data_IF_582412572289
#
_entry.id   IF_582412572289
#
_cell.length_a   1.000
_cell.length_b   1.000
_cell.length_c   1.000
_cell.angle_alpha   90.00
_cell.angle_beta   90.00
_cell.angle_gamma   90.00
#
_symmetry.space_group_name_H-M   'P 1'
#
loop_
_entity.id
_entity.type
_entity.pdbx_description
1 polymer ?
#
# COMPACT_ATOMS: atom_id res chain seq x y z
N UNK A 1 9.62 7.21 -21.11
CA UNK A 1 8.88 7.79 -19.90
C UNK A 1 8.60 7.35 -18.76
N UNK A 2 8.89 7.56 -17.83
CA UNK A 2 9.08 6.92 -16.58
C UNK A 2 7.66 7.34 -16.12
N UNK A 3 7.04 5.59 -15.56
CA UNK A 3 5.80 5.90 -14.97
C UNK A 3 5.36 6.50 -13.91
N UNK A 4 4.10 7.10 -13.65
CA UNK A 4 4.26 7.42 -12.68
C UNK A 4 3.89 6.86 -11.30
N UNK A 5 4.04 6.70 -10.16
CA UNK A 5 3.88 6.03 -9.41
C UNK A 5 3.41 6.48 -8.09
N UNK A 6 2.11 6.27 -7.88
CA UNK A 6 1.10 6.72 -6.74
C UNK A 6 0.61 5.79 -5.72
N UNK A 7 0.32 6.19 -4.43
CA UNK A 7 0.56 5.61 -3.47
C UNK A 7 -0.77 5.87 -1.99
N UNK A 8 -1.60 5.46 -1.94
CA UNK A 8 -2.58 6.17 -0.91
C UNK A 8 -2.22 5.22 0.35
N UNK A 9 -2.15 6.78 1.64
CA UNK A 9 -1.52 6.67 3.22
C UNK A 9 -2.83 6.33 3.97
N UNK A 10 -3.40 4.88 4.26
CA UNK A 10 -4.74 4.74 5.25
C UNK A 10 -3.94 4.52 6.49
N UNK A 11 -4.66 6.33 7.15
CA UNK A 11 -4.17 6.43 8.52
C UNK A 11 -4.29 7.58 9.16
N UNK A 12 -4.29 7.69 10.30
CA UNK A 12 -4.06 9.60 11.24
C UNK A 12 -2.30 9.77 11.13
N UNK A 13 -2.80 10.81 10.76
CA UNK A 13 -1.65 11.79 10.37
C UNK A 13 -0.98 11.36 11.96
N UNK A 14 0.44 10.86 12.35
CA UNK A 14 1.30 10.75 12.97
C UNK A 14 2.61 10.97 12.99
N UNK A 15 3.70 11.13 13.76
CA UNK A 15 4.74 11.78 13.49
C UNK A 15 5.39 10.78 12.88
N UNK A 16 5.59 9.26 13.85
CA UNK A 16 6.26 8.03 13.36
C UNK A 16 5.73 7.77 11.68
N UNK A 17 4.79 8.59 11.09
CA UNK A 17 4.21 8.03 9.52
C UNK A 17 5.47 8.87 9.18
N UNK A 18 5.59 10.35 9.20
CA UNK A 18 6.57 11.41 8.80
C UNK A 18 7.72 10.76 7.81
N UNK A 19 7.96 9.91 8.50
CA UNK A 19 9.34 9.20 7.47
C UNK A 19 8.63 8.11 6.28
N UNK A 20 8.14 7.50 6.75
CA UNK A 20 7.41 7.25 5.62
C UNK A 20 6.85 8.06 4.49
N UNK A 21 6.05 9.01 4.85
CA UNK A 21 5.75 10.05 3.71
C UNK A 21 6.82 10.99 3.18
N UNK A 22 7.99 10.45 4.11
CA UNK A 22 8.91 11.46 3.02
C UNK A 22 9.98 10.61 2.08
N UNK A 23 10.09 9.21 2.97
CA UNK A 23 10.76 8.23 1.97
C UNK A 23 9.62 8.20 0.24
N UNK A 24 8.80 8.12 0.61
CA UNK A 24 7.72 8.16 -0.51
C UNK A 24 7.64 9.48 -1.63
N UNK A 25 7.67 10.38 -1.05
CA UNK A 25 7.94 11.49 -1.66
C UNK A 25 8.93 11.79 -2.29
N UNK A 26 10.36 11.73 -1.77
CA UNK A 26 11.64 11.15 -1.80
C UNK A 26 12.62 10.38 -2.72
N UNK A 27 11.15 9.31 -3.55
CA UNK A 27 10.76 8.72 -4.62
C UNK A 27 10.25 9.30 -5.89
N UNK A 28 9.45 10.51 -5.48
CA UNK A 28 8.55 10.88 -6.80
C UNK A 28 7.33 10.07 -6.38
N UNK A 29 7.12 9.70 -5.64
CA UNK A 29 5.51 9.31 -5.52
C UNK A 29 4.39 10.20 -5.29
N UNK A 30 3.62 10.07 -6.16
CA UNK A 30 2.07 10.44 -5.69
C UNK A 30 1.60 9.89 -4.76
N UNK A 31 1.26 10.91 -3.63
CA UNK A 31 1.08 10.57 -1.87
C UNK A 31 -0.67 11.46 -1.84
N UNK A 32 -1.53 10.17 -1.67
CA UNK A 32 -2.92 10.82 -1.32
C UNK A 32 -3.08 10.28 0.07
N UNK A 33 -3.55 11.17 0.98
CA UNK A 33 -3.68 10.47 2.39
C UNK A 33 -5.09 10.52 2.78
N UNK A 34 -5.54 9.68 3.14
CA UNK A 34 -6.98 9.26 3.33
C UNK A 34 -7.31 8.13 4.94
N UNK A 35 -8.24 8.92 5.81
CA UNK A 35 -8.56 8.49 6.97
C UNK A 35 -9.51 7.30 7.32
N UNK A 36 -10.37 7.22 6.15
CA UNK A 36 -11.26 6.02 6.38
C UNK A 36 -11.05 4.72 5.34
N UNK A 37 -10.98 3.73 5.00
CA UNK A 37 -11.68 3.25 4.09
C UNK A 37 -12.42 3.44 3.06
N UNK A 38 -13.64 4.21 3.35
CA UNK A 38 -14.53 4.77 2.50
C UNK A 38 -14.16 5.50 1.40
N UNK A 39 -13.03 6.52 1.86
CA UNK A 39 -12.32 7.45 1.06
C UNK A 39 -11.38 6.61 0.05
N UNK A 40 -11.41 5.39 0.29
CA UNK A 40 -10.35 4.71 -0.23
C UNK A 40 -10.90 3.96 -2.36
N UNK A 41 -12.71 3.59 -1.45
CA UNK A 41 -13.32 3.00 -2.40
C UNK A 41 -12.97 3.70 -3.92
N UNK A 42 -13.80 4.94 -3.76
CA UNK A 42 -13.48 5.48 -5.44
C UNK A 42 -11.91 5.36 -6.10
N UNK A 43 -11.33 5.49 -5.29
CA UNK A 43 -9.82 5.49 -5.92
C UNK A 43 -9.28 4.19 -6.36
N UNK A 44 -9.12 2.92 -5.62
CA UNK A 44 -8.96 1.68 -5.92
C UNK A 44 -10.42 0.95 -6.50
N UNK A 45 -11.70 1.53 -7.52
CA UNK A 45 -12.19 1.07 -8.69
C UNK A 45 -12.08 1.83 -9.33
N UNK A 46 -10.85 2.43 -9.95
CA UNK A 46 -10.52 3.34 -11.20
C UNK A 46 -9.88 2.44 -11.76
N UNK A 47 -9.93 2.59 -13.56
CA UNK A 47 -9.21 2.54 -14.47
C UNK A 47 -8.01 1.82 -14.26
N UNK A 48 -7.36 3.13 -13.78
CA UNK A 48 -5.91 3.20 -13.46
C UNK A 48 -5.45 3.56 -11.35
N UNK A 49 -5.64 2.34 -10.50
CA UNK A 49 -5.98 2.39 -9.57
C UNK A 49 -4.46 3.06 -8.84
N UNK A 50 -4.33 3.51 -7.70
CA UNK A 50 -2.86 3.85 -6.88
C UNK A 50 -2.27 2.30 -6.89
N UNK A 51 -1.20 2.43 -7.26
CA UNK A 51 0.19 1.39 -6.91
C UNK A 51 0.43 0.94 -5.80
N UNK A 52 0.12 1.64 -4.46
CA UNK A 52 0.43 1.03 -3.33
C UNK A 52 -0.52 1.55 -2.41
N UNK A 53 -0.82 0.77 -1.30
CA UNK A 53 -2.11 1.13 -0.09
C UNK A 53 -1.01 0.73 1.03
N UNK A 54 -0.94 1.70 1.58
CA UNK A 54 -0.37 1.45 2.80
C UNK A 54 -1.40 1.55 4.37
N UNK A 55 -1.86 0.69 4.74
CA UNK A 55 -3.25 1.23 6.04
C UNK A 55 -2.87 0.55 7.05
N UNK A 56 -3.28 0.92 8.21
CA UNK A 56 -3.18 0.74 9.65
C UNK A 56 -4.39 -0.56 9.65
N UNK A 57 -3.75 -1.31 11.01
CA UNK A 57 -4.53 -2.49 11.51
C UNK A 57 -6.12 -2.09 11.15
N UNK A 58 -6.41 -0.98 12.24
CA UNK A 58 -7.75 -0.37 12.34
C UNK A 58 -7.83 0.73 11.78
N UNK A 59 -9.06 0.71 10.92
CA UNK A 59 -9.71 1.73 10.39
C UNK A 59 -11.00 2.53 11.08
N UNK A 60 -11.28 3.69 11.15
CA UNK A 60 -12.47 3.85 11.46
C UNK A 60 -13.83 3.12 10.98
N UNK A 61 -13.48 2.88 9.85
CA UNK A 61 -14.85 2.37 9.18
C UNK A 61 -14.33 0.89 9.13
N UNK A 62 -13.27 0.29 9.10
CA UNK A 62 -12.67 -0.99 8.39
C UNK A 62 -11.45 -1.44 8.69
N UNK A 63 -11.35 -2.34 8.30
CA UNK A 63 -9.97 -2.85 8.80
C UNK A 63 -8.98 -3.03 7.50
N UNK A 64 -7.66 -3.55 7.93
CA UNK A 64 -6.57 -3.64 6.81
C UNK A 64 -7.07 -5.06 5.90
N UNK A 65 -8.09 -5.93 6.51
CA UNK A 65 -8.41 -7.19 5.42
C UNK A 65 -9.79 -6.13 4.54
N UNK A 66 -10.17 -5.80 4.76
CA UNK A 66 -11.22 -4.92 3.96
C UNK A 66 -9.97 -4.21 2.42
N UNK A 67 -9.50 -3.57 3.38
CA UNK A 67 -8.47 -3.42 2.13
C UNK A 67 -7.67 -4.02 1.20
N UNK A 68 -7.70 -4.84 1.53
CA UNK A 68 -6.71 -6.32 0.78
C UNK A 68 -7.92 -6.52 -0.16
N UNK A 69 -9.13 -6.89 0.20
CA UNK A 69 -10.54 -7.43 -0.04
C UNK A 69 -10.04 -6.11 -1.69
N UNK A 70 -10.84 -4.99 -1.42
CA UNK A 70 -10.62 -4.03 -2.11
C UNK A 70 -9.40 -3.53 -3.28
N UNK A 71 -8.37 -4.45 -2.99
CA UNK A 71 -7.66 -3.91 -4.00
C UNK A 71 -7.11 -5.63 -4.44
N UNK A 72 -7.40 -6.51 -4.13
CA UNK A 72 -7.67 -7.65 -4.96
C UNK A 72 -8.45 -7.64 -6.02
N UNK A 73 -9.50 -6.47 -5.89
CA UNK A 73 -10.50 -6.59 -6.58
C UNK A 73 -10.46 -5.28 -7.68
N UNK A 74 -9.58 -4.65 -7.41
CA UNK A 74 -9.41 -3.82 -8.75
C UNK A 74 -8.35 -4.06 -9.98
N UNK A 75 -9.17 -3.22 -10.83
CA UNK A 75 -8.94 -3.61 -12.22
C UNK A 75 -7.23 -4.12 -12.39
N UNK A 76 -6.71 -3.47 -11.95
CA UNK A 76 -4.94 -3.44 -12.00
C UNK A 76 -4.22 -4.14 -10.87
N UNK A 77 -3.25 -4.73 -11.05
CA UNK A 77 -2.73 -4.89 -9.13
C UNK A 77 -2.20 -4.11 -8.51
N UNK A 78 -2.32 -4.06 -6.89
CA UNK A 78 -2.36 -3.40 -6.25
C UNK A 78 -1.39 -3.85 -5.08
N UNK A 79 -0.48 -3.59 -4.68
CA UNK A 79 0.14 -4.46 -3.42
C UNK A 79 -0.27 -3.14 -1.87
N UNK A 80 -0.85 -3.50 -1.00
CA UNK A 80 -1.08 -3.82 0.61
C UNK A 80 -0.12 -3.50 1.33
N UNK A 81 0.26 -2.98 1.94
CA UNK A 81 1.24 -3.05 3.28
C UNK A 81 0.65 -2.15 4.17
N UNK A 82 0.93 -3.30 5.44
CA UNK A 82 -0.16 -3.08 6.54
C UNK A 82 1.36 -2.14 7.61
N UNK A 83 0.58 -1.12 8.26
CA UNK A 83 1.18 -0.54 8.98
C UNK A 83 0.65 -0.73 10.42
N UNK A 84 1.91 -1.21 11.37
CA UNK A 84 1.11 -1.71 13.05
C UNK A 84 2.45 -0.34 14.06
N UNK A 85 1.44 0.19 15.18
CA UNK A 85 2.03 0.87 16.01
C UNK A 85 2.45 -0.26 16.98
N UNK A 86 1.91 -1.73 16.89
CA UNK A 86 2.10 -2.70 17.95
C UNK A 86 3.19 -3.63 16.95
N UNK A 87 3.92 -4.40 17.62
CA UNK A 87 4.36 -5.95 17.65
C UNK A 87 3.64 -6.65 17.64
N UNK A 88 3.16 -7.29 16.76
CA UNK A 88 2.24 -7.95 17.18
C UNK A 88 2.23 -9.38 16.07
N UNK A 89 2.65 -10.33 16.76
CA UNK A 89 3.30 -11.58 15.71
C UNK A 89 2.26 -12.26 15.14
N UNK A 90 1.23 -12.38 15.83
CA UNK A 90 -0.14 -12.72 15.28
C UNK A 90 -0.77 -12.08 14.15
N UNK A 91 -0.97 -10.75 14.51
CA UNK A 91 -1.22 -9.80 13.58
C UNK A 91 -0.42 -9.70 12.38
N UNK A 92 1.08 -9.98 12.57
CA UNK A 92 1.52 -9.84 10.83
C UNK A 92 1.42 -11.77 10.21
N UNK A 93 1.43 -12.31 10.86
CA UNK A 93 1.06 -13.57 10.33
C UNK A 93 -0.65 -13.77 9.81
N UNK A 94 -1.04 -13.41 10.17
CA UNK A 94 -2.88 -12.90 9.58
C UNK A 94 -2.84 -12.13 8.55
N UNK A 95 -1.77 -10.88 8.66
CA UNK A 95 -2.09 -10.25 7.68
C UNK A 95 -1.05 -10.67 6.23
N UNK A 96 -0.35 -11.01 6.63
CA UNK A 96 1.23 -11.70 5.58
C UNK A 96 0.06 -13.01 4.77
N UNK A 97 -0.61 -13.99 5.85
CA UNK A 97 -1.56 -14.82 5.32
C UNK A 97 -2.87 -14.56 4.74
N UNK A 98 -3.19 -13.36 5.04
CA UNK A 98 -4.36 -12.50 4.42
C UNK A 98 -4.45 -12.17 2.90
N UNK A 99 -2.61 -11.95 2.39
CA UNK A 99 -2.82 -11.37 1.02
C UNK A 99 -1.76 -9.61 1.03
N UNK A 100 -1.38 -9.96 2.41
CA UNK A 100 -0.48 -8.25 2.45
C UNK A 100 0.81 -8.49 1.73
N UNK A 101 1.22 -7.07 1.11
CA UNK A 101 2.72 -7.56 0.51
C UNK A 101 3.46 -7.70 1.67
N UNK A 102 3.32 -6.42 2.36
CA UNK A 102 4.62 -6.54 3.68
C UNK A 102 4.00 -5.89 4.98
N UNK A 103 4.67 -6.01 6.55
CA UNK A 103 3.79 -5.48 7.45
C UNK A 103 5.23 -4.43 7.74
N UNK A 104 4.83 -3.35 8.51
CA UNK A 104 6.09 -2.18 8.39
C UNK A 104 5.38 -1.78 10.10
N UNK A 105 6.74 -1.78 11.38
CA UNK A 105 6.38 -1.13 12.38
C UNK A 105 7.26 -0.09 12.65
N UNK A 106 6.94 1.37 12.86
CA UNK A 106 7.06 2.39 13.17
C UNK A 106 7.84 2.29 14.40
N UNK A 107 8.84 2.76 14.64
CA UNK A 107 9.57 3.38 13.72
C UNK A 107 10.87 2.93 13.15
N UNK A 108 10.05 2.79 11.75
CA UNK A 108 11.39 1.94 10.84
C UNK A 108 12.42 2.99 10.27
N UNK A 109 13.36 2.06 10.15
CA UNK A 109 14.29 3.08 9.46
C UNK A 109 14.58 3.42 8.24
N UNK A 110 15.37 4.19 7.81
CA UNK A 110 15.46 4.50 6.18
C UNK A 110 15.21 3.26 5.22
N UNK A 111 16.32 2.74 5.34
CA UNK A 111 16.62 1.22 5.09
C UNK A 111 15.51 0.24 4.79
N UNK A 112 15.12 0.47 5.95
CA UNK A 112 14.04 -0.98 5.78
C UNK A 112 12.80 -0.67 4.82
N UNK A 113 12.60 1.23 5.07
CA UNK A 113 11.28 1.71 4.35
C UNK A 113 12.27 1.42 2.57
N UNK A 114 13.52 1.99 2.84
CA UNK A 114 13.48 1.90 0.96
C UNK A 114 13.56 0.18 0.61
N UNK A 115 14.26 -0.98 1.87
CA UNK A 115 13.54 -2.12 1.52
C UNK A 115 12.21 -3.07 0.77
N UNK A 116 11.82 -2.31 1.46
CA UNK A 116 9.88 -2.76 1.61
C UNK A 116 9.48 -1.58 0.19
N UNK A 117 9.77 -0.31 -0.09
CA UNK A 117 9.63 0.43 -1.27
C UNK A 117 9.76 -0.48 -2.62
N UNK A 118 11.11 -0.57 -2.79
CA UNK A 118 11.88 -0.76 -3.45
C UNK A 118 11.24 -2.71 -4.30
N UNK A 119 10.72 -3.06 -3.35
CA UNK A 119 10.08 -4.39 -3.27
C UNK A 119 8.64 -4.55 -3.96
N UNK A 120 8.10 -3.42 -3.31
CA UNK A 120 7.07 -3.45 -3.42
C UNK A 120 6.78 -2.98 -4.83
N UNK A 121 7.41 -1.64 -5.15
CA UNK A 121 7.23 -1.32 -6.95
C UNK A 121 7.16 -2.28 -7.63
N UNK A 122 8.64 -2.52 -7.39
CA UNK A 122 9.21 -3.93 -8.46
C UNK A 122 7.98 -5.02 -8.64
N UNK A 123 7.57 -5.22 -7.93
CA UNK A 123 6.29 -6.43 -7.73
C UNK A 123 5.03 -5.81 -8.63
N UNK A 124 4.34 -4.03 -7.78
CA UNK A 124 3.15 -4.04 -8.86
C UNK A 124 3.73 -3.60 -9.83
N UNK A 125 4.76 -3.04 -10.59
CA UNK A 125 4.98 -3.04 -12.00
C UNK A 125 5.52 -4.16 -12.73
N UNK A 126 5.61 -4.96 -12.41
CA UNK A 126 6.26 -5.94 -12.55
C UNK A 126 4.81 -7.02 -13.17
N UNK A 127 3.58 -7.01 -11.76
CA UNK A 127 2.52 -7.58 -12.54
C UNK A 127 1.55 -6.73 -13.41
N UNK A 128 1.86 -5.50 -13.65
CA UNK A 128 0.78 -4.65 -14.43
C UNK A 128 1.09 -5.14 -16.14
N UNK A 129 2.69 -5.02 -15.96
CA UNK A 129 3.16 -5.26 -17.62
C UNK A 129 2.91 -6.92 -17.85
N UNK A 130 2.73 -7.58 -16.95
CA UNK A 130 2.66 -8.87 -16.83
C UNK A 130 1.14 -9.01 -17.24
N UNK A 131 -0.41 -8.59 -16.69
CA UNK A 131 -1.49 -8.05 -17.46
C UNK A 131 -1.73 -7.51 -18.17
N UNK A 132 -0.82 -6.25 -19.03
CA UNK A 132 -0.99 -5.78 -19.62
C UNK A 132 -0.55 -6.37 -20.85
N UNK A 133 0.00 -7.30 -21.22
CA UNK A 133 0.82 -8.42 -22.12
C UNK A 133 -0.38 -9.43 -22.04
N UNK A 134 -1.28 -10.12 -21.41
CA UNK A 134 -1.91 -10.77 -21.42
C UNK A 134 -3.00 -10.65 -22.15
N UNK A 135 -3.22 -8.95 -21.56
CA UNK A 135 -4.44 -8.38 -21.86
C UNK A 135 -4.51 -8.30 -23.88
N UNK A 136 -3.26 -7.73 -24.18
CA UNK A 136 -2.68 -7.95 -25.88
C UNK A 136 -2.83 -8.98 -26.54
N UNK A 137 -2.39 -10.32 -25.98
CA UNK A 137 -2.47 -11.63 -26.83
C UNK A 137 -4.69 -12.19 -26.85
#
# INVERSE_FOLDING_TARGET
MKEEISAVLLHQPAESQRLLKQALEGRSIKVNWLQNYRDALPLLREADPPHLVFTEALLPDGTWADVVKLALAALKPVKVIVVSRLIDIRLYVETMAGGAFDFIVPPATSDELAHVLAGAIASVLGLRRTQATAASL
#
